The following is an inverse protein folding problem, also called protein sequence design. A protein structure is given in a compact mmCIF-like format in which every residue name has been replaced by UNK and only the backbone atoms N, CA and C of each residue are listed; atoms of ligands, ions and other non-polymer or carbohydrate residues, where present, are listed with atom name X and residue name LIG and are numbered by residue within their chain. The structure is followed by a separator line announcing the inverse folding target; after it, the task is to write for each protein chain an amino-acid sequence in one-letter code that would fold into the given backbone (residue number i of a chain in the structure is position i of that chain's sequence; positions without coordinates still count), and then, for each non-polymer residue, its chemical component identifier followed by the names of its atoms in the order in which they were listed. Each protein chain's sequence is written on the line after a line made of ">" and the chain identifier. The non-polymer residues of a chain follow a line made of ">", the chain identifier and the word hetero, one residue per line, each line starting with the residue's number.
data_IF_598900736133
#
_entry.id   IF_598900736133
#
_cell.length_a   1.000
_cell.length_b   1.000
_cell.length_c   1.000
_cell.angle_alpha   90.00
_cell.angle_beta   90.00
_cell.angle_gamma   90.00
#
_symmetry.space_group_name_H-M   'P 1'
#
loop_
_entity.id
_entity.type
_entity.pdbx_description
1 polymer ?
#
# COMPACT_ATOMS: atom_id res chain seq x y z
N UNK A 1 28.07 6.80 -9.92
CA UNK A 1 27.47 6.98 -8.43
C UNK A 1 25.71 7.27 -8.23
N UNK A 2 25.48 8.69 -8.55
CA UNK A 2 24.34 8.94 -8.80
C UNK A 2 23.64 7.99 -9.82
N UNK A 3 24.03 7.31 -10.94
CA UNK A 3 22.95 6.69 -12.10
C UNK A 3 22.54 5.45 -11.31
N UNK A 4 23.20 4.90 -10.41
CA UNK A 4 23.13 3.54 -9.86
C UNK A 4 22.09 3.57 -8.14
N UNK A 5 21.81 4.94 -8.30
CA UNK A 5 21.22 5.10 -6.73
C UNK A 5 19.64 5.50 -7.54
N UNK A 6 20.04 6.45 -8.56
CA UNK A 6 18.69 6.21 -9.23
C UNK A 6 17.94 5.43 -9.86
N UNK A 7 18.64 4.44 -10.34
CA UNK A 7 18.09 3.03 -10.53
C UNK A 7 17.17 2.54 -9.77
N UNK A 8 18.51 2.23 -8.71
CA UNK A 8 17.67 1.67 -7.44
C UNK A 8 16.38 2.42 -6.58
N UNK A 9 16.36 3.53 -6.58
CA UNK A 9 15.49 4.47 -5.82
C UNK A 9 14.38 4.18 -6.96
N UNK A 10 14.23 3.86 -7.89
CA UNK A 10 13.27 4.21 -9.52
C UNK A 10 12.76 2.51 -9.33
N UNK A 11 13.16 1.41 -8.77
CA UNK A 11 12.90 0.06 -8.82
C UNK A 11 12.41 -0.37 -7.79
N UNK A 12 12.64 0.39 -6.56
CA UNK A 12 11.98 0.07 -5.06
C UNK A 12 11.02 1.13 -5.35
N UNK A 13 10.41 2.13 -6.19
CA UNK A 13 9.51 3.06 -6.06
C UNK A 13 8.42 2.50 -7.21
N UNK A 14 8.52 1.68 -8.22
CA UNK A 14 7.91 0.93 -8.62
C UNK A 14 7.33 -0.41 -8.06
N UNK A 15 8.26 -1.22 -7.26
CA UNK A 15 7.97 -2.23 -6.26
C UNK A 15 6.81 -1.64 -5.35
N UNK A 16 7.27 -0.70 -4.88
CA UNK A 16 6.17 -0.43 -3.96
C UNK A 16 5.02 0.02 -4.46
N UNK A 17 4.66 1.10 -5.48
CA UNK A 17 3.58 1.48 -5.87
C UNK A 17 2.87 0.21 -5.99
N UNK A 18 2.96 -0.95 -6.43
CA UNK A 18 2.47 -1.73 -6.75
C UNK A 18 1.98 -3.01 -5.91
N UNK A 19 2.96 -3.26 -4.72
CA UNK A 19 2.62 -3.67 -3.56
C UNK A 19 1.24 -3.13 -2.94
N UNK A 20 1.48 -1.36 -3.28
CA UNK A 20 0.38 -1.06 -2.87
C UNK A 20 -0.47 -1.31 -3.03
N UNK A 21 -0.77 -0.74 -4.63
CA UNK A 21 -2.04 -1.49 -5.50
C UNK A 21 -2.52 -2.66 -4.69
N UNK A 22 -2.09 -3.71 -4.77
CA UNK A 22 -2.30 -5.50 -4.49
C UNK A 22 -2.66 -5.00 -3.23
N UNK A 23 -1.93 -4.34 -2.22
CA UNK A 23 -2.32 -4.35 -0.27
C UNK A 23 -3.73 -3.74 -0.37
N UNK A 24 -4.00 -2.46 -0.94
CA UNK A 24 -5.19 -1.80 -1.25
C UNK A 24 -6.24 -2.72 -1.88
N UNK A 25 -6.47 -3.04 -2.88
CA UNK A 25 -7.22 -4.16 -3.21
C UNK A 25 -7.72 -5.15 -2.42
N UNK A 26 -6.77 -5.66 -1.82
CA UNK A 26 -6.90 -7.17 -0.78
C UNK A 26 -7.43 -6.39 0.43
N UNK A 27 -7.62 -5.34 0.36
CA UNK A 27 -8.83 -4.34 1.75
C UNK A 27 -10.23 -4.52 1.09
N UNK A 28 -10.46 -4.50 -0.04
CA UNK A 28 -11.93 -4.70 -0.80
C UNK A 28 -12.89 -5.84 -0.11
N UNK A 29 -12.83 -6.67 0.99
CA UNK A 29 -13.46 -7.80 0.94
C UNK A 29 -14.44 -7.54 1.92
N UNK A 30 -14.94 -6.52 2.23
CA UNK A 30 -15.34 -6.05 3.77
C UNK A 30 -16.96 -4.91 3.27
N UNK A 31 -16.76 -4.01 2.60
CA UNK A 31 -17.95 -3.14 2.61
C UNK A 31 -18.32 -2.85 0.84
N UNK A 32 -18.12 -3.68 0.03
CA UNK A 32 -18.78 -3.32 -1.65
C UNK A 32 -20.46 -3.66 -1.13
N UNK A 33 -21.19 -4.29 -0.38
CA UNK A 33 -22.60 -4.52 -0.23
C UNK A 33 -23.52 -3.59 0.01
N UNK A 34 -24.63 -3.05 -0.69
CA UNK A 34 -25.51 -2.55 -0.34
C UNK A 34 -26.05 -2.74 1.50
N UNK A 35 -26.15 -3.60 1.78
CA UNK A 35 -26.13 -4.17 3.02
C UNK A 35 -25.25 -3.52 3.80
N UNK A 36 -23.92 -3.92 4.06
CA UNK A 36 -22.82 -3.70 4.66
C UNK A 36 -23.42 -1.81 5.13
N UNK A 37 -23.40 -1.19 3.73
CA UNK A 37 -23.95 0.02 3.95
C UNK A 37 -24.92 0.61 4.60
N UNK A 38 -25.89 -0.57 5.05
CA UNK A 38 -27.13 -0.23 6.10
C UNK A 38 -27.19 -1.20 7.32
N UNK A 39 -25.59 -1.26 8.16
CA UNK A 39 -25.88 -1.93 9.10
C UNK A 39 -26.18 -3.61 8.94
N UNK A 40 -26.09 -4.08 8.05
CA UNK A 40 -26.36 -5.72 7.37
C UNK A 40 -24.82 -6.40 8.33
N UNK A 41 -25.18 -7.22 9.73
CA UNK A 41 -23.95 -7.86 10.13
C UNK A 41 -23.58 -8.99 9.29
N UNK A 42 -22.73 -8.85 8.66
CA UNK A 42 -21.97 -10.01 8.08
C UNK A 42 -20.73 -10.70 9.29
N UNK A 43 -20.90 -11.57 10.09
CA UNK A 43 -20.02 -12.09 11.17
C UNK A 43 -18.62 -12.62 9.74
N UNK A 44 -17.79 -11.76 9.92
CA UNK A 44 -16.42 -11.88 9.30
C UNK A 44 -15.23 -12.35 10.68
N UNK A 45 -15.67 -13.64 11.59
CA UNK A 45 -14.95 -14.00 12.87
C UNK A 45 -13.86 -14.96 12.36
N UNK A 46 -13.24 -14.47 11.26
CA UNK A 46 -11.86 -15.81 11.05
C UNK A 46 -10.92 -14.22 10.76
N UNK A 47 -11.19 -13.16 10.14
CA UNK A 47 -9.61 -12.31 9.66
C UNK A 47 -9.32 -10.44 9.87
N UNK A 48 -10.28 -10.70 11.27
CA UNK A 48 -9.75 -9.50 12.13
C UNK A 48 -8.27 -8.85 12.49
N UNK A 49 -7.58 -10.27 12.21
CA UNK A 49 -5.92 -10.40 13.00
C UNK A 49 -5.16 -10.04 11.53
N UNK A 50 -5.66 -10.70 10.51
CA UNK A 50 -5.47 -10.96 9.23
C UNK A 50 -5.32 -9.62 8.25
N UNK A 51 -6.35 -8.87 8.87
CA UNK A 51 -7.11 -7.33 8.04
C UNK A 51 -6.48 -6.42 9.11
N UNK A 52 -6.00 -6.58 10.46
CA UNK A 52 -4.68 -5.48 11.08
C UNK A 52 -3.49 -5.92 10.69
N UNK A 53 -2.63 -6.85 10.40
CA UNK A 53 -1.73 -7.27 9.52
C UNK A 53 -1.54 -6.43 8.51
N UNK A 54 -2.56 -6.58 7.47
CA UNK A 54 -2.41 -6.33 6.23
C UNK A 54 -2.24 -4.98 6.05
N UNK A 55 -3.54 -4.22 7.24
CA UNK A 55 -3.22 -2.67 7.16
C UNK A 55 -1.74 -2.02 7.78
N UNK A 56 -1.03 -2.93 8.81
CA UNK A 56 -0.04 -2.43 9.08
C UNK A 56 1.35 -2.55 7.92
N UNK A 57 1.08 -4.21 7.12
CA UNK A 57 1.84 -3.96 6.24
C UNK A 57 1.73 -2.83 4.64
N UNK A 58 0.61 -2.66 4.92
CA UNK A 58 0.66 -1.40 3.39
C UNK A 58 0.15 -0.06 4.23
N UNK A 59 0.44 0.23 5.56
CA UNK A 59 1.15 1.47 5.85
C UNK A 59 2.26 1.24 5.57
N UNK A 60 3.13 0.27 6.02
CA UNK A 60 4.54 0.65 6.14
C UNK A 60 4.94 0.33 4.38
N UNK A 61 4.05 -0.21 3.54
CA UNK A 61 4.56 0.24 2.26
C UNK A 61 4.58 1.72 1.94
N UNK A 62 3.06 2.12 2.40
CA UNK A 62 2.76 3.56 2.14
C UNK A 62 3.86 4.38 2.41
N UNK A 63 4.62 4.24 3.56
CA UNK A 63 5.64 5.04 4.01
C UNK A 63 6.77 5.12 3.30
N UNK A 64 7.03 3.65 3.16
CA UNK A 64 8.37 3.42 1.69
C UNK A 64 8.54 4.25 0.90
N UNK A 65 7.17 3.85 -0.19
CA UNK A 65 6.80 4.87 -1.47
C UNK A 65 6.71 6.51 -1.30
N UNK A 66 6.05 6.71 -0.48
CA UNK A 66 6.35 8.26 0.12
C UNK A 66 7.63 8.90 0.16
N UNK A 67 8.67 8.30 1.26
CA UNK A 67 9.89 8.40 0.84
C UNK A 67 10.84 8.31 -0.12
N UNK A 68 10.55 7.29 -1.31
CA UNK A 68 11.14 7.01 -2.24
C UNK A 68 10.75 8.31 -3.41
N UNK A 69 9.25 8.14 -3.43
CA UNK A 69 9.10 9.33 -4.43
C UNK A 69 9.50 10.81 -4.02
N UNK A 70 9.81 11.36 -2.87
CA UNK A 70 10.38 12.73 -2.46
C UNK A 70 12.04 12.40 -2.67
N UNK A 71 12.33 11.22 -2.11
CA UNK A 71 13.68 10.89 -2.66
C UNK A 71 14.12 11.21 -4.42
N UNK A 72 13.30 10.45 -4.64
CA UNK A 72 13.45 10.80 -6.27
C UNK A 72 13.34 12.06 -6.74
N UNK A 73 12.15 12.79 -6.66
CA UNK A 73 12.04 14.20 -7.05
C UNK A 73 13.23 15.17 -6.83
N UNK A 74 14.03 15.10 -5.20
CA UNK A 74 14.94 15.41 -5.38
C UNK A 74 16.28 15.29 -6.05
N UNK A 75 16.56 14.22 -6.32
CA UNK A 75 17.68 13.44 -6.93
C UNK A 75 17.48 13.76 -8.55
N UNK A 76 16.18 13.84 -9.19
CA UNK A 76 16.02 14.11 -10.44
C UNK A 76 16.37 15.78 -10.84
N UNK A 77 16.02 16.59 -9.68
CA UNK A 77 16.04 18.07 -9.92
C UNK A 77 17.53 18.62 -9.57
N UNK A 78 18.10 17.67 -8.99
CA UNK A 78 19.92 17.87 -8.55
C UNK A 78 20.29 16.91 -10.07
#
# INVERSE_FOLDING_TARGET
>A
MRTVILYLSLVINVVSMFALIVGVLLHSGQGGGLSDMFGGGGAGLGSAAAEKNLNRITTVFATVWLFTVIALAFLLQN
#
